data_IF_954633574237
#
_entry.id   IF_954633574237
#
_cell.length_a   1.000
_cell.length_b   1.000
_cell.length_c   1.000
_cell.angle_alpha   90.00
_cell.angle_beta   90.00
_cell.angle_gamma   90.00
#
_symmetry.space_group_name_H-M   'P 1'
#
loop_
_entity.id
_entity.type
_entity.pdbx_description
1 polymer ?
#
# COMPACT_ATOMS: atom_id res chain seq x y z
N UNK A 1 4.04 19.91 26.29
CA UNK A 1 4.71 18.74 25.70
C UNK A 1 3.85 17.91 24.90
N UNK A 2 3.66 18.15 23.25
CA UNK A 2 2.88 17.30 22.57
C UNK A 2 4.55 16.15 22.83
N UNK A 3 4.30 14.99 22.27
CA UNK A 3 4.70 13.71 21.23
C UNK A 3 3.71 12.71 20.55
N UNK A 4 4.08 13.00 19.00
CA UNK A 4 3.04 12.29 18.24
C UNK A 4 3.68 11.12 18.29
N UNK A 5 2.96 9.91 18.58
CA UNK A 5 3.98 8.72 17.87
C UNK A 5 3.07 8.80 16.60
N UNK A 6 4.12 8.32 15.82
CA UNK A 6 3.32 8.17 14.04
C UNK A 6 2.15 7.54 13.95
N UNK A 7 1.13 8.40 14.34
CA UNK A 7 0.11 7.85 14.09
C UNK A 7 -0.53 8.04 12.78
N UNK A 8 -1.00 7.08 11.76
CA UNK A 8 -1.60 6.66 11.08
C UNK A 8 -2.37 7.69 10.18
N UNK A 9 -1.36 8.36 9.49
CA UNK A 9 -1.71 9.34 8.44
C UNK A 9 -0.97 9.09 7.25
N UNK A 10 -1.27 8.42 6.00
CA UNK A 10 -1.14 7.82 4.90
C UNK A 10 0.00 9.46 3.85
N UNK A 11 0.40 10.50 4.78
CA UNK A 11 1.31 11.57 4.57
C UNK A 11 2.33 11.40 5.06
N UNK A 12 2.53 10.61 6.79
CA UNK A 12 3.51 10.67 7.25
C UNK A 12 4.58 9.11 6.90
N UNK A 13 4.80 8.67 6.00
CA UNK A 13 5.68 7.66 5.63
C UNK A 13 7.13 8.46 5.25
N UNK A 14 7.45 8.82 5.95
CA UNK A 14 8.70 9.87 6.11
C UNK A 14 9.91 8.96 5.64
N UNK A 15 10.79 9.05 4.70
CA UNK A 15 12.01 8.82 4.03
C UNK A 15 12.63 7.36 4.67
N UNK A 16 12.57 6.39 4.11
CA UNK A 16 13.04 5.15 5.15
C UNK A 16 11.97 4.44 6.89
N UNK A 17 11.52 5.36 6.97
CA UNK A 17 10.57 5.29 8.16
C UNK A 17 9.55 4.23 8.47
N UNK A 18 9.53 3.59 9.25
CA UNK A 18 8.48 2.68 9.24
C UNK A 18 7.38 3.41 10.14
N UNK A 19 5.89 3.21 10.00
CA UNK A 19 5.00 3.40 10.40
C UNK A 19 3.96 2.42 11.20
N UNK A 20 3.67 3.27 12.59
CA UNK A 20 2.60 2.29 13.08
C UNK A 20 1.54 1.54 12.40
N UNK A 21 0.79 0.48 12.27
CA UNK A 21 -0.53 0.23 11.37
C UNK A 21 0.03 -0.17 10.23
N UNK A 22 1.13 0.36 9.39
CA UNK A 22 1.42 -0.01 8.04
C UNK A 22 1.23 -1.44 7.43
N UNK A 23 2.14 -2.75 8.38
CA UNK A 23 2.01 -3.26 8.44
C UNK A 23 0.79 -4.21 8.17
N UNK A 24 0.15 -4.14 9.87
CA UNK A 24 -1.22 -4.40 9.26
C UNK A 24 -1.94 -4.05 8.58
N UNK A 25 -2.06 -3.12 8.03
CA UNK A 25 -3.36 -2.49 6.78
C UNK A 25 -2.34 -3.38 5.65
N UNK A 26 -1.32 -3.54 5.22
CA UNK A 26 -0.65 -4.58 4.11
C UNK A 26 -1.45 -5.79 4.40
N UNK A 27 -1.28 -6.28 5.74
CA UNK A 27 -1.56 -7.93 5.53
C UNK A 27 -3.26 -7.92 5.78
N UNK A 28 -3.97 -7.06 6.10
CA UNK A 28 -5.45 -6.99 5.59
C UNK A 28 -5.70 -7.05 4.03
N UNK A 29 -5.16 -6.39 3.49
CA UNK A 29 -4.91 -6.34 1.83
C UNK A 29 -4.76 -7.47 1.18
N UNK A 30 -3.44 -7.92 1.52
CA UNK A 30 -3.39 -9.20 1.63
C UNK A 30 -4.10 -10.53 1.59
N UNK A 31 -5.22 -10.11 3.10
CA UNK A 31 -5.88 -11.14 2.91
C UNK A 31 -7.24 -11.09 2.54
N UNK A 32 -7.69 -9.98 2.58
CA UNK A 32 -8.38 -9.67 0.96
C UNK A 32 -8.45 -10.32 -0.30
N UNK A 33 -7.20 -9.81 -0.67
CA UNK A 33 -6.93 -9.99 -2.44
C UNK A 33 -6.47 -11.50 -2.58
N UNK A 34 -6.20 -12.09 -1.19
CA UNK A 34 -6.35 -13.63 -1.49
C UNK A 34 -7.73 -14.23 -1.49
N UNK A 35 -8.50 -13.71 -1.03
CA UNK A 35 -9.66 -14.19 -1.13
C UNK A 35 -10.72 -14.15 -2.64
N UNK A 36 -10.49 -12.43 -2.81
CA UNK A 36 -10.80 -12.53 -3.98
C UNK A 36 -10.60 -13.20 -4.96
N UNK A 37 -8.99 -13.76 -4.96
CA UNK A 37 -8.18 -14.60 -5.72
C UNK A 37 -9.23 -15.78 -6.17
N UNK A 38 -9.33 -16.47 -5.06
CA UNK A 38 -10.28 -17.70 -4.93
C UNK A 38 -11.33 -17.68 -6.01
N UNK A 39 -12.18 -16.33 -5.13
CA UNK A 39 -13.01 -16.11 -6.35
C UNK A 39 -13.01 -15.75 -7.46
N UNK A 40 -12.20 -15.27 -8.22
CA UNK A 40 -11.62 -15.08 -9.47
C UNK A 40 -11.11 -16.38 -10.30
N UNK A 41 -10.43 -17.54 -9.40
CA UNK A 41 -10.00 -18.32 -10.26
C UNK A 41 -11.29 -19.22 -10.98
N UNK A 42 -12.14 -19.18 -10.11
CA UNK A 42 -13.52 -19.98 -10.91
C UNK A 42 -14.08 -19.26 -12.07
N UNK A 43 -13.89 -17.99 -11.90
CA UNK A 43 -14.77 -17.26 -12.99
C UNK A 43 -13.81 -16.24 -14.47
N UNK A 44 -12.50 -16.68 -14.64
CA UNK A 44 -11.85 -16.31 -15.37
C UNK A 44 -11.85 -14.47 -15.64
N UNK A 45 -11.53 -13.31 -14.25
CA UNK A 45 -12.09 -12.39 -14.01
C UNK A 45 -10.78 -11.44 -13.39
N UNK A 46 -10.80 -10.19 -13.61
CA UNK A 46 -9.81 -9.21 -13.26
C UNK A 46 -10.50 -9.11 -12.00
N UNK A 47 -9.61 -8.84 -10.74
CA UNK A 47 -10.04 -7.91 -9.40
C UNK A 47 -9.66 -6.51 -9.41
N UNK A 48 -10.13 -5.30 -9.37
CA UNK A 48 -9.31 -4.26 -9.21
C UNK A 48 -9.94 -3.83 -8.42
N UNK A 49 -8.63 -3.67 -7.03
CA UNK A 49 -8.84 -3.85 -5.57
C UNK A 49 -8.25 -2.16 -5.53
N UNK A 50 -9.01 -1.06 -4.59
CA UNK A 50 -8.48 0.01 -4.21
C UNK A 50 -8.29 -0.19 -2.83
N UNK A 51 -6.68 0.20 -2.60
CA UNK A 51 -5.97 0.26 -1.52
C UNK A 51 -5.93 1.89 -0.27
N UNK A 52 -5.89 2.21 0.52
CA UNK A 52 -5.53 2.84 0.83
C UNK A 52 -4.25 3.45 0.79
N UNK A 53 -3.97 4.95 1.25
CA UNK A 53 -2.23 5.64 1.11
C UNK A 53 -2.68 6.88 0.68
N UNK A 54 -3.81 7.58 0.55
CA UNK A 54 -3.97 8.86 0.32
C UNK A 54 -3.53 9.15 -1.13
N UNK A 55 -2.12 10.09 -1.66
CA UNK A 55 -1.28 10.88 -2.28
C UNK A 55 -0.35 9.77 -2.68
N UNK A 56 -0.12 8.37 -2.04
CA UNK A 56 1.66 7.74 -1.77
C UNK A 56 0.85 6.12 -1.98
N UNK A 57 1.38 5.82 -2.93
CA UNK A 57 1.49 4.34 -3.78
C UNK A 57 1.91 3.00 -3.22
N UNK A 58 2.59 3.54 -1.78
CA UNK A 58 3.98 2.63 -0.55
C UNK A 58 2.76 1.23 -0.75
N UNK A 59 1.55 1.39 -0.19
CA UNK A 59 1.01 0.22 0.25
C UNK A 59 0.18 -0.79 -0.81
N UNK A 60 -0.20 0.23 -2.20
CA UNK A 60 -0.44 -0.61 -3.25
C UNK A 60 0.66 -1.26 -4.21
N UNK A 61 1.60 -0.40 -3.74
CA UNK A 61 3.42 -1.56 -4.55
C UNK A 61 3.50 -2.74 -3.10
N UNK A 62 3.77 -2.26 -2.28
CA UNK A 62 4.31 -3.37 -1.55
C UNK A 62 2.86 -5.04 -1.28
N UNK A 63 1.59 -4.15 -1.23
CA UNK A 63 0.82 -5.44 -1.75
C UNK A 63 0.74 -5.91 -2.68
N UNK A 64 1.06 -5.37 -4.05
CA UNK A 64 0.79 -5.55 -5.75
C UNK A 64 2.30 -6.45 -5.35
N UNK A 65 3.38 -6.38 -4.81
CA UNK A 65 4.52 -7.57 -5.38
C UNK A 65 4.14 -8.36 -4.26
N UNK A 66 3.55 -8.75 -2.69
CA UNK A 66 3.17 -9.51 -2.26
C UNK A 66 2.35 -10.70 -3.09
N UNK A 67 1.39 -9.93 -3.22
CA UNK A 67 0.46 -10.85 -3.54
C UNK A 67 0.33 -11.06 -5.30
N UNK A 68 1.43 -10.67 -6.61
CA UNK A 68 1.58 -10.72 -7.58
C UNK A 68 0.92 -10.63 -8.58
N UNK A 69 0.13 -9.26 -7.88
CA UNK A 69 -0.62 -8.26 -9.13
C UNK A 69 -0.05 -8.37 -10.31
N UNK A 70 -1.05 -8.44 -11.17
CA UNK A 70 -0.71 -7.90 -12.74
C UNK A 70 -0.36 -6.82 -13.10
N UNK A 71 -0.93 -5.54 -12.13
CA UNK A 71 -0.51 -4.24 -12.37
C UNK A 71 -0.48 -3.52 -10.99
N UNK A 72 0.64 -2.38 -10.70
CA UNK A 72 0.15 -1.57 -9.68
C UNK A 72 -0.19 -0.01 -10.14
N UNK A 73 -1.54 0.60 -10.11
CA UNK A 73 -1.37 1.67 -10.15
C UNK A 73 -1.03 2.68 -9.00
N UNK A 74 0.04 3.49 -8.82
CA UNK A 74 0.27 4.78 -8.32
C UNK A 74 0.46 5.65 -8.54
N UNK A 75 -0.29 6.87 -7.53
CA UNK A 75 -0.06 8.59 -7.92
C UNK A 75 1.34 9.32 -8.61
N UNK A 76 2.11 8.37 -7.92
CA UNK A 76 3.59 8.76 -7.83
C UNK A 76 4.33 9.12 -9.98
N UNK A 77 3.52 7.71 -10.35
CA UNK A 77 3.88 7.25 -11.55
C UNK A 77 2.94 7.41 -12.80
N UNK A 78 2.68 8.43 -13.95
CA UNK A 78 1.89 7.78 -15.12
C UNK A 78 1.45 6.44 -15.06
N UNK A 79 0.09 6.50 -15.74
CA UNK A 79 -0.60 4.56 -16.23
C UNK A 79 -1.11 5.00 -17.38
N UNK A 80 -1.03 4.23 -18.25
CA UNK A 80 -1.43 3.70 -19.43
C UNK A 80 -2.59 2.38 -19.02
N UNK A 81 -3.91 2.99 -19.40
CA UNK A 81 -4.76 1.74 -19.11
C UNK A 81 -4.89 1.03 -20.90
N UNK A 82 -4.29 1.22 -21.67
CA UNK A 82 -4.06 0.55 -23.15
C UNK A 82 -2.73 -0.43 -22.53
N UNK A 83 -1.75 0.23 -22.38
CA UNK A 83 -0.77 -0.76 -21.76
C UNK A 83 -1.07 -1.80 -20.92
N UNK A 84 -1.77 -1.42 -19.75
CA UNK A 84 -2.75 -3.06 -18.61
C UNK A 84 -2.97 -3.06 -19.93
N UNK A 85 -4.02 -3.03 -20.08
CA UNK A 85 -5.06 -4.38 -21.20
C UNK A 85 -4.07 -5.03 -21.93
N UNK A 86 -2.86 -4.57 -22.73
CA UNK A 86 -2.50 -5.07 -23.43
C UNK A 86 -1.67 -6.62 -22.81
N UNK A 87 -1.29 -5.96 -21.55
CA UNK A 87 -0.61 -6.56 -21.18
C UNK A 87 -1.20 -8.13 -20.56
N UNK A 88 -2.63 -7.76 -19.79
CA UNK A 88 -3.44 -8.57 -19.70
C UNK A 88 -4.00 -9.55 -20.64
N UNK A 89 -4.04 -9.22 -21.96
CA UNK A 89 -4.38 -10.14 -23.13
C UNK A 89 -2.85 -10.91 -23.36
N UNK A 90 -1.91 -10.41 -23.44
CA UNK A 90 -0.60 -11.27 -23.52
C UNK A 90 -0.32 -12.01 -22.13
N UNK A 91 -0.51 -12.01 -21.11
CA UNK A 91 -0.88 -12.98 -20.15
C UNK A 91 -2.13 -13.72 -20.32
N UNK A 92 -2.80 -13.86 -20.66
CA UNK A 92 -4.25 -14.64 -20.56
C UNK A 92 -3.48 -15.35 -22.02
N UNK A 93 -3.06 -15.32 -23.03
CA UNK A 93 -2.34 -16.56 -23.57
C UNK A 93 -1.44 -17.26 -23.11
N UNK A 94 -0.66 -17.29 -22.30
CA UNK A 94 -0.40 -17.94 -21.66
C UNK A 94 -0.71 -18.85 -20.81
N UNK A 95 -2.01 -18.79 -20.58
CA UNK A 95 -2.79 -19.66 -19.69
C UNK A 95 -3.60 -19.12 -18.15
N UNK A 96 -3.30 -17.77 -17.81
CA UNK A 96 -3.46 -17.04 -16.72
C UNK A 96 -5.04 -16.83 -17.26
N UNK A 97 -5.92 -17.01 -16.14
CA UNK A 97 -7.04 -17.13 -16.14
C UNK A 97 -7.27 -15.77 -14.96
N UNK A 98 -7.13 -15.55 -14.06
CA UNK A 98 -7.47 -14.16 -13.12
C UNK A 98 -6.16 -13.19 -12.58
N UNK A 99 -6.53 -11.92 -13.22
CA UNK A 99 -6.01 -10.77 -12.88
C UNK A 99 -6.18 -10.38 -11.46
N UNK A 100 -5.33 -9.70 -11.01
CA UNK A 100 -5.20 -8.85 -9.86
C UNK A 100 -4.96 -7.39 -10.48
N UNK A 101 -5.28 -6.14 -10.19
CA UNK A 101 -4.89 -4.84 -10.43
C UNK A 101 -5.00 -4.22 -8.97
N UNK A 102 -4.00 -3.54 -7.91
CA UNK A 102 -4.13 -2.68 -7.23
C UNK A 102 -3.75 -1.67 -7.43
N UNK A 103 -5.09 -0.50 -7.39
CA UNK A 103 -5.08 0.99 -7.48
C UNK A 103 -4.93 1.25 -5.83
N UNK A 104 -3.61 2.52 -6.10
CA UNK A 104 -3.23 3.33 -4.81
C UNK A 104 -4.92 4.30 -4.64
N UNK A 105 -5.80 4.70 -3.75
CA UNK A 105 -7.13 5.70 -3.32
C UNK A 105 -6.71 6.84 -4.11
N UNK A 106 -5.09 7.43 -4.30
CA UNK A 106 -4.56 8.92 -4.68
C UNK A 106 -5.32 8.52 -6.48
N UNK A 107 -5.49 8.06 -6.95
CA UNK A 107 -5.79 7.81 -8.34
C UNK A 107 -6.68 7.74 -8.38
N UNK A 108 -7.98 7.52 -7.66
CA UNK A 108 -9.19 7.36 -7.41
C UNK A 108 -9.79 6.56 -8.58
N UNK A 109 -11.46 6.40 -8.91
CA UNK A 109 -12.10 6.20 -9.90
C UNK A 109 -12.27 4.78 -10.58
N UNK A 110 -11.62 4.04 -9.51
CA UNK A 110 -11.16 2.15 -9.57
C UNK A 110 -12.42 1.71 -10.43
N UNK A 111 -13.67 1.78 -10.20
CA UNK A 111 -14.97 1.30 -10.80
C UNK A 111 -14.72 1.49 -12.41
N UNK A 112 -14.42 2.74 -12.81
CA UNK A 112 -14.10 3.55 -13.63
C UNK A 112 -12.90 2.63 -15.05
N UNK A 113 -11.87 2.21 -13.82
CA UNK A 113 -10.85 1.59 -14.06
C UNK A 113 -10.99 0.23 -14.77
N UNK A 114 -12.05 -0.57 -13.85
CA UNK A 114 -12.80 -1.90 -13.97
C UNK A 114 -13.04 -2.13 -15.28
N UNK A 115 -13.99 -0.82 -15.72
CA UNK A 115 -15.38 -1.15 -16.37
C UNK A 115 -13.97 -0.32 -17.82
N UNK A 116 -12.99 0.31 -18.17
CA UNK A 116 -12.38 0.14 -19.28
C UNK A 116 -11.35 -0.82 -19.48
N UNK A 117 -10.94 -1.73 -18.64
CA UNK A 117 -10.27 -2.44 -18.60
C UNK A 117 -11.59 -3.88 -18.97
N UNK A 118 -12.14 -4.15 -18.79
CA UNK A 118 -13.69 -5.20 -19.23
C UNK A 118 -13.99 -4.49 -20.65
N UNK A 119 -14.20 -3.21 -21.14
CA UNK A 119 -14.09 -3.16 -22.08
C UNK A 119 -12.84 -3.13 -23.07
N UNK A 120 -11.94 -3.22 -23.11
CA UNK A 120 -10.69 -2.99 -23.56
C UNK A 120 -10.24 -4.95 -23.94
N UNK A 121 -10.84 -5.35 -23.23
CA UNK A 121 -9.90 -7.04 -22.81
C UNK A 121 -11.29 -7.75 -23.47
N UNK A 122 -12.50 -7.28 -22.92
CA UNK A 122 -13.71 -8.63 -22.81
C UNK A 122 -13.65 -9.22 -21.35
N UNK A 123 -12.61 -9.61 -20.40
CA UNK A 123 -12.39 -9.83 -19.25
C UNK A 123 -13.13 -9.40 -18.57
N UNK A 124 -14.21 -9.83 -17.96
CA UNK A 124 -15.27 -9.30 -16.76
C UNK A 124 -14.55 -9.03 -15.66
N UNK A 125 -14.65 -7.37 -15.29
CA UNK A 125 -13.64 -6.62 -14.32
C UNK A 125 -14.68 -6.14 -13.26
N UNK A 126 -14.02 -6.39 -11.88
CA UNK A 126 -14.97 -6.12 -10.90
C UNK A 126 -14.11 -4.91 -9.91
N UNK A 127 -14.43 -4.24 -9.51
CA UNK A 127 -13.88 -3.13 -8.60
C UNK A 127 -13.60 -3.46 -6.97
N UNK A 128 -12.93 -3.10 -6.13
CA UNK A 128 -13.52 -3.72 -4.53
C UNK A 128 -12.84 -2.11 -4.13
N UNK A 129 -13.19 -2.00 -3.43
CA UNK A 129 -13.10 -0.42 -2.51
C UNK A 129 -12.63 -0.89 -0.99
N UNK A 130 -11.30 -1.29 -0.57
CA UNK A 130 -11.02 -1.48 0.95
C UNK A 130 -11.90 -0.33 1.78
N UNK A 131 -11.24 0.48 1.30
CA UNK A 131 -10.99 1.89 2.29
C UNK A 131 -10.63 1.31 3.97
N UNK A 132 -11.62 1.79 4.84
CA UNK A 132 -11.09 1.81 6.23
C UNK A 132 -11.38 0.31 6.64
N UNK A 133 -11.53 -0.48 6.05
CA UNK A 133 -11.57 -2.05 6.41
C UNK A 133 -10.27 -2.15 6.96
N UNK A 134 -9.01 -1.28 6.21
CA UNK A 134 -7.50 -1.73 6.31
C UNK A 134 -7.40 -1.29 7.55
N UNK A 135 -7.60 -0.26 8.29
CA UNK A 135 -7.58 0.30 9.53
C UNK A 135 -7.69 -0.79 11.10
N UNK A 136 -8.66 -1.52 10.67
CA UNK A 136 -9.35 -2.61 11.59
C UNK A 136 -9.00 -3.48 11.80
N UNK A 137 -8.96 -4.21 12.96
CA UNK A 137 -8.19 -6.09 12.75
C UNK A 137 -7.30 -5.82 14.15
N UNK A 138 -6.63 -6.89 14.12
CA UNK A 138 -5.34 -7.62 15.43
C UNK A 138 -4.55 -6.48 14.68
N UNK A 139 -3.47 -6.03 15.54
CA UNK A 139 -2.25 -5.65 15.33
C UNK A 139 -1.24 -6.62 14.70
N UNK A 140 -0.53 -6.84 13.75
CA UNK A 140 0.35 -7.46 13.67
C UNK A 140 2.04 -7.57 14.74
N UNK A 141 2.67 -8.35 14.73
CA UNK A 141 3.50 -8.91 16.04
C UNK A 141 4.72 -7.77 15.45
N UNK A 142 4.63 -7.14 14.39
CA UNK A 142 5.75 -5.94 14.28
C UNK A 142 5.28 -4.65 14.47
N UNK A 143 3.71 -4.24 14.33
CA UNK A 143 3.50 -3.38 14.96
C UNK A 143 3.48 -3.03 16.47
N UNK A 144 2.91 -4.49 17.20
CA UNK A 144 2.91 -4.07 18.35
C UNK A 144 3.97 -4.31 19.36
N UNK A 145 5.20 -4.40 18.49
CA UNK A 145 6.60 -4.29 18.80
C UNK A 145 7.26 -3.24 18.96
N UNK A 146 6.79 -2.50 17.32
CA UNK A 146 7.66 -1.32 17.04
C UNK A 146 6.64 -0.02 17.76
N UNK A 147 5.73 -0.12 18.08
CA UNK A 147 4.97 0.46 18.92
C UNK A 147 4.85 0.44 20.10
N UNK A 148 5.91 -0.40 20.86
CA UNK A 148 6.46 -0.53 22.62
C UNK A 148 7.49 0.31 22.44
N UNK A 149 8.22 -0.12 21.41
CA UNK A 149 9.48 0.49 21.48
C UNK A 149 9.44 2.33 20.94
N UNK A 150 8.44 2.67 20.44
CA UNK A 150 7.91 3.78 20.27
C UNK A 150 7.93 4.55 21.55
N UNK A 151 6.54 3.98 21.97
CA UNK A 151 6.36 4.29 23.15
C UNK A 151 7.27 4.44 24.58
N UNK A 152 8.08 3.43 24.65
CA UNK A 152 9.44 3.91 25.60
C UNK A 152 9.79 4.72 25.42
N UNK A 153 10.72 4.52 24.07
CA UNK A 153 11.14 5.91 23.97
C UNK A 153 10.67 7.53 23.68
N UNK A 154 9.44 7.28 23.62
CA UNK A 154 8.88 8.79 23.84
C UNK A 154 8.61 8.91 25.46
N UNK A 155 8.46 8.38 25.81
CA UNK A 155 8.87 8.22 27.55
C UNK A 155 10.46 9.06 28.20
N UNK A 156 11.35 8.64 27.43
CA UNK A 156 12.70 8.52 28.11
C UNK A 156 12.65 10.39 27.30
N UNK A 157 12.28 10.25 25.99
CA UNK A 157 12.07 11.89 25.86
C UNK A 157 11.73 12.75 26.88
N UNK A 158 10.39 13.04 27.11
CA UNK A 158 9.34 13.42 27.93
C UNK A 158 10.40 13.78 29.68
N UNK A 159 10.89 12.80 30.15
CA UNK A 159 11.97 12.45 31.09
C UNK A 159 12.89 13.23 31.22
N UNK A 160 12.99 13.61 29.87
CA UNK A 160 14.62 14.44 29.99
C UNK A 160 13.92 16.03 29.38
N UNK A 161 12.68 16.60 29.16
CA UNK A 161 12.21 17.58 29.25
C UNK A 161 12.14 17.61 27.71
N UNK A 162 12.27 16.71 26.68
CA UNK A 162 12.04 16.88 25.52
C UNK A 162 11.24 16.91 24.67
N UNK A 163 10.54 18.01 24.52
CA UNK A 163 8.87 17.68 23.73
C UNK A 163 9.20 18.66 22.06
N UNK A 164 7.95 18.35 21.61
CA UNK A 164 7.50 18.52 19.84
C UNK A 164 8.47 17.69 19.29
N UNK A 165 8.22 16.29 19.80
CA UNK A 165 8.97 15.47 18.57
C UNK A 165 8.22 14.19 17.82
N UNK A 166 8.15 13.83 17.46
CA UNK A 166 8.02 12.81 16.43
C UNK A 166 8.30 11.26 16.11
N UNK A 167 8.01 10.63 16.63
CA UNK A 167 8.93 9.12 17.32
C UNK A 167 8.50 8.30 16.08
N UNK A 168 9.81 7.75 15.46
CA UNK A 168 9.28 6.85 14.16
C UNK A 168 10.36 5.49 14.27
N UNK A 169 10.23 4.88 13.76
CA UNK A 169 11.60 3.79 13.15
C UNK A 169 12.29 4.07 11.92
N UNK A 170 13.85 4.43 11.65
CA UNK A 170 14.21 4.16 10.63
C UNK A 170 15.31 3.05 10.63
N UNK A 171 15.54 2.34 9.86
CA UNK A 171 16.79 0.98 9.17
C UNK A 171 16.94 0.38 10.68
N UNK A 172 15.81 0.35 11.26
CA UNK A 172 15.39 -0.82 12.33
C UNK A 172 15.66 -0.21 13.49
N UNK A 173 16.29 1.17 13.84
CA UNK A 173 16.52 2.18 14.86
C UNK A 173 14.98 3.22 14.93
N UNK A 174 14.81 3.63 16.07
CA UNK A 174 14.03 4.10 16.95
C UNK A 174 14.67 5.81 16.74
N UNK A 175 14.17 6.59 16.14
CA UNK A 175 14.42 7.94 15.90
C UNK A 175 13.37 8.67 16.11
N UNK A 176 13.77 10.37 16.38
CA UNK A 176 12.72 11.14 16.77
C UNK A 176 13.36 12.26 15.82
N UNK A 177 12.31 13.22 15.35
CA UNK A 177 12.52 14.84 15.04
C UNK A 177 11.58 15.64 15.38
N UNK A 178 11.59 17.08 15.09
CA UNK A 178 10.82 17.94 14.94
C UNK A 178 9.58 17.81 14.64
N UNK A 179 8.78 18.01 14.87
CA UNK A 179 7.54 18.23 14.38
C UNK A 179 7.03 18.85 12.95
N UNK A 180 7.98 20.63 12.93
CA UNK A 180 7.69 20.74 12.19
C UNK A 180 8.70 20.35 11.18
N UNK A 181 9.97 19.73 11.12
CA UNK A 181 10.73 19.21 10.32
C UNK A 181 10.02 17.85 9.74
N UNK A 182 9.58 17.28 10.63
CA UNK A 182 9.04 16.01 10.27
C UNK A 182 7.59 15.77 9.37
N UNK A 183 7.30 17.03 9.32
CA UNK A 183 5.93 17.39 7.95
C UNK A 183 6.63 17.61 7.25
N UNK A 184 7.37 18.73 7.14
CA UNK A 184 8.31 18.84 5.73
C UNK A 184 8.79 17.80 4.74
N UNK A 185 8.56 16.51 5.69
CA UNK A 185 9.81 15.23 4.97
C UNK A 185 9.07 14.95 3.91
N UNK A 186 9.18 13.91 2.62
CA UNK A 186 8.37 13.67 2.26
C UNK A 186 9.49 11.54 1.52
N UNK A 187 8.31 10.74 1.81
CA UNK A 187 9.55 9.40 1.55
C UNK A 187 9.12 9.50 -0.53
N UNK A 188 10.52 9.31 -0.53
CA UNK A 188 10.52 8.82 -1.96
C UNK A 188 9.64 7.31 -2.62
N UNK A 189 9.33 7.19 -3.34
CA UNK A 189 8.70 6.50 -3.80
C UNK A 189 9.84 5.09 -4.44
N UNK A 190 9.70 3.90 -3.98
CA UNK A 190 10.63 2.72 -4.41
C UNK A 190 10.62 2.00 -5.78
N UNK A 191 10.87 2.93 -7.09
CA UNK A 191 11.51 2.57 -7.96
C UNK A 191 11.74 1.45 -8.58
N UNK A 192 12.46 0.99 -7.61
CA UNK A 192 13.54 -0.32 -8.04
C UNK A 192 12.46 -1.76 -7.30
N UNK A 193 11.14 -1.10 -6.14
CA UNK A 193 10.73 -2.10 -6.03
C UNK A 193 9.47 -2.13 -7.23
N UNK A 194 9.28 -1.05 -7.80
CA UNK A 194 8.00 -1.20 -8.84
C UNK A 194 8.07 -1.61 -9.90
N UNK A 195 9.82 -1.54 -10.58
CA UNK A 195 10.45 -2.07 -11.58
C UNK A 195 10.18 -4.17 -11.11
N UNK A 196 11.15 -4.56 -10.08
CA UNK A 196 10.48 -5.58 -9.66
C UNK A 196 8.99 -6.12 -9.91
N UNK A 197 7.62 -5.35 -9.57
CA UNK A 197 6.51 -5.77 -9.64
C UNK A 197 5.92 -6.59 -10.85
N UNK A 198 6.77 -4.99 -11.97
CA UNK A 198 6.47 -5.47 -13.21
C UNK A 198 7.26 -6.34 -14.33
N UNK A 199 8.00 -7.07 -13.32
CA UNK A 199 8.87 -7.97 -13.90
C UNK A 199 8.41 -9.52 -13.13
N UNK A 200 8.09 -9.32 -11.91
CA UNK A 200 7.54 -10.66 -11.23
C UNK A 200 5.75 -10.75 -11.71
N UNK A 201 5.11 -10.03 -12.50
CA UNK A 201 3.76 -10.44 -13.01
C UNK A 201 3.44 -10.60 -14.50
N UNK A 202 4.04 -11.89 -14.31
CA UNK A 202 3.81 -12.80 -15.64
C UNK A 202 2.61 -13.32 -15.33
#
# INVERSE_FOLDING_TARGET
YEISLGLVGSEMCIRDRYTIGYDTAMNTVVEMVDKLRDTCHSHDRCSVVEVMGRNAGHIALNTGVACGATFVLVPELPYDLDEVAKKMLETKKTGKQNFIVIVAEGIGHSELIAKTLEAKTGIEARATILGHVQRGGSPTLRDRVVASEMGYYAVELLENDIGNRVVGMQQGKIVDFDIQEALSMKKPFDEKLYQISNTISI
#
